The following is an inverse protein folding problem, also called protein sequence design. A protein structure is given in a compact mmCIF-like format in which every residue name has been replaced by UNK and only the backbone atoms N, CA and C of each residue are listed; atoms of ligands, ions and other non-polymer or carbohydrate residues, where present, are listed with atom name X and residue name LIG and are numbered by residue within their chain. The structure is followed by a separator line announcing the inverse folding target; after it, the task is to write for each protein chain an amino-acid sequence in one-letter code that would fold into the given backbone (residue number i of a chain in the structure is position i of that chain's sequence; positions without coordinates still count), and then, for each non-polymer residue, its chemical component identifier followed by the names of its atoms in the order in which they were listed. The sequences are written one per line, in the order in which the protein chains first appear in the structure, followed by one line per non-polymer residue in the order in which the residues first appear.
data_IF_898293971275
#
_entry.id   IF_898293971275
#
_cell.length_a   1.000
_cell.length_b   1.000
_cell.length_c   1.000
_cell.angle_alpha   90.00
_cell.angle_beta   90.00
_cell.angle_gamma   90.00
#
_symmetry.space_group_name_H-M   'P 1'
#
loop_
_entity.id
_entity.type
_entity.pdbx_description
1 polymer ?
#
# COMPACT_ATOMS: atom_id res chain seq x y z
N UNK A 1 -10.27 -13.37 10.22
CA UNK A 1 -9.41 -12.15 9.69
C UNK A 1 -8.39 -13.41 9.60
N UNK A 2 -7.25 -13.01 8.46
CA UNK A 2 -5.81 -13.33 8.71
C UNK A 2 -4.88 -12.35 10.01
N UNK A 3 -4.84 -11.69 9.66
CA UNK A 3 -4.05 -11.03 10.52
C UNK A 3 -4.60 -10.77 12.03
N UNK A 4 -5.75 -11.55 12.44
CA UNK A 4 -6.26 -12.03 13.69
C UNK A 4 -5.32 -13.14 13.89
N UNK A 5 -6.00 -13.96 13.13
CA UNK A 5 -5.51 -15.11 13.12
C UNK A 5 -3.84 -15.90 13.30
N UNK A 6 -3.44 -14.93 12.87
CA UNK A 6 -2.15 -15.04 12.84
C UNK A 6 -1.45 -14.26 14.02
N UNK A 7 -1.55 -13.43 14.61
CA UNK A 7 -1.24 -13.08 15.42
C UNK A 7 -1.84 -14.15 16.65
N UNK A 8 -3.10 -14.45 17.28
CA UNK A 8 -3.33 -14.99 18.09
C UNK A 8 -2.94 -16.50 18.00
N UNK A 9 -2.85 -17.16 16.79
CA UNK A 9 -1.86 -18.22 16.73
C UNK A 9 -0.42 -18.36 17.59
N UNK A 10 0.46 -17.64 16.83
CA UNK A 10 1.64 -17.53 16.86
C UNK A 10 2.30 -16.66 17.26
N UNK A 11 1.47 -15.43 17.99
CA UNK A 11 2.65 -14.74 19.32
C UNK A 11 3.12 -14.42 18.34
N UNK A 12 3.98 -13.55 17.10
CA UNK A 12 5.02 -13.01 16.70
C UNK A 12 4.59 -12.23 16.13
N UNK A 13 5.70 -10.99 15.82
CA UNK A 13 5.70 -10.12 15.46
C UNK A 13 5.00 -9.99 13.72
N UNK A 14 4.61 -9.30 13.15
CA UNK A 14 3.98 -9.68 11.75
C UNK A 14 4.45 -8.46 10.97
N UNK A 15 5.18 -8.87 9.43
CA UNK A 15 5.28 -7.95 8.32
C UNK A 15 4.64 -8.20 7.75
N UNK A 16 4.07 -6.98 6.90
CA UNK A 16 3.38 -7.74 5.24
C UNK A 16 4.81 -6.49 4.37
N UNK A 17 4.87 -8.09 3.51
CA UNK A 17 6.68 -7.69 2.44
C UNK A 17 6.34 -6.98 1.22
N UNK A 18 4.67 -7.08 0.85
CA UNK A 18 4.45 -6.17 -0.74
C UNK A 18 3.01 -6.00 -0.09
N UNK A 19 2.88 -4.49 -0.44
CA UNK A 19 1.58 -4.37 -0.77
C UNK A 19 1.34 -3.07 -1.43
N UNK A 20 0.64 -2.37 -1.93
CA UNK A 20 0.17 -1.13 -2.70
C UNK A 20 -0.24 -1.77 -4.00
N UNK A 21 -1.81 -2.44 -4.29
CA UNK A 21 -1.87 -2.34 -5.28
C UNK A 21 -3.18 -1.41 -5.74
N UNK A 22 -3.13 -0.42 -5.57
CA UNK A 22 -3.96 0.39 -6.10
C UNK A 22 -5.61 -0.39 -7.19
N UNK A 23 -5.04 -0.61 -8.02
CA UNK A 23 -6.46 -1.36 -8.97
C UNK A 23 -7.18 -2.54 -7.99
N UNK A 24 -6.69 -3.37 -7.09
CA UNK A 24 -7.06 -3.76 -6.17
C UNK A 24 -7.56 -3.39 -5.15
N UNK A 25 -7.60 -2.01 -4.69
CA UNK A 25 -8.63 -1.47 -3.61
C UNK A 25 -7.19 -1.22 -2.51
N UNK A 26 -5.92 -1.77 -2.49
CA UNK A 26 -4.68 -1.90 -1.42
C UNK A 26 -4.33 -0.22 -1.94
N UNK A 27 -4.53 0.35 -1.37
CA UNK A 27 -3.79 1.52 -1.26
C UNK A 27 -3.54 2.13 0.29
N UNK A 28 -2.70 3.22 0.37
CA UNK A 28 -2.17 4.19 1.47
C UNK A 28 -3.14 4.10 2.35
N UNK A 29 -4.43 4.95 1.90
CA UNK A 29 -5.34 5.13 2.60
C UNK A 29 -6.26 4.27 3.36
N UNK A 30 -6.56 2.73 2.88
CA UNK A 30 -6.77 1.96 3.50
C UNK A 30 -6.16 0.94 4.35
N UNK A 31 -4.51 0.72 4.16
CA UNK A 31 -4.16 -0.55 4.71
C UNK A 31 -2.73 0.29 5.67
N UNK A 32 -2.25 1.06 5.16
CA UNK A 32 -1.18 1.89 6.36
C UNK A 32 -2.31 2.17 7.47
N UNK A 33 -3.25 3.00 7.82
CA UNK A 33 -4.05 3.19 9.10
C UNK A 33 -3.72 1.76 9.38
N UNK A 34 -4.38 0.95 9.24
CA UNK A 34 -4.37 -0.80 9.64
C UNK A 34 -3.32 -1.49 10.41
N UNK A 35 -2.08 -1.20 9.30
CA UNK A 35 -0.72 -1.81 9.49
C UNK A 35 -0.17 -0.78 11.10
N UNK A 36 -0.13 0.28 10.90
CA UNK A 36 -0.22 1.34 12.08
C UNK A 36 -1.07 0.50 13.53
N UNK A 37 -2.32 0.49 13.52
CA UNK A 37 -3.09 -0.13 14.41
C UNK A 37 -2.40 -1.35 14.98
N UNK A 38 -2.57 -2.19 13.94
CA UNK A 38 -1.85 -3.66 14.63
C UNK A 38 -0.95 -3.64 14.38
N UNK A 39 0.07 -2.65 14.79
CA UNK A 39 1.62 -2.82 14.74
C UNK A 39 2.05 -4.01 14.13
N UNK A 40 1.87 -3.88 12.60
CA UNK A 40 2.86 -4.55 11.74
C UNK A 40 3.50 -3.90 10.52
N UNK A 41 4.77 -4.09 10.88
CA UNK A 41 5.71 -3.67 9.82
C UNK A 41 5.46 -4.06 8.56
N UNK A 42 5.98 -2.99 7.57
CA UNK A 42 5.15 -3.02 5.95
C UNK A 42 6.03 -2.26 4.85
N UNK A 43 5.88 -3.29 3.91
CA UNK A 43 6.82 -2.90 2.61
C UNK A 43 6.20 -2.72 1.51
N UNK A 44 5.55 -1.22 0.95
CA UNK A 44 4.59 -1.52 0.18
C UNK A 44 5.94 -1.69 -1.84
N UNK A 45 4.95 -2.09 -2.50
CA UNK A 45 5.74 -2.23 -3.70
C UNK A 45 5.94 -0.97 -4.73
N UNK A 46 7.10 -0.86 -4.72
CA UNK A 46 7.18 0.45 -5.69
C UNK A 46 7.55 1.91 -4.67
N UNK A 47 8.24 2.13 -5.38
CA UNK A 47 8.76 3.97 -4.81
C UNK A 47 8.83 4.85 -5.62
N UNK A 48 9.40 5.05 -6.95
CA UNK A 48 9.73 5.84 -7.87
C UNK A 48 9.27 4.95 -9.42
N UNK A 49 8.28 5.54 -10.07
CA UNK A 49 7.95 5.09 -11.59
C UNK A 49 9.07 5.12 -12.38
N UNK A 50 9.87 4.08 -12.68
CA UNK A 50 11.02 4.06 -13.82
C UNK A 50 10.67 3.39 -14.83
N UNK A 51 11.93 2.61 -15.48
CA UNK A 51 12.29 1.51 -16.33
C UNK A 51 11.59 0.39 -16.02
N UNK A 52 10.65 -0.24 -15.08
CA UNK A 52 10.10 -1.44 -14.87
C UNK A 52 8.64 -1.29 -15.13
N UNK A 53 8.14 0.06 -15.31
CA UNK A 53 6.53 0.21 -14.89
C UNK A 53 5.77 -0.30 -14.37
N UNK A 54 6.20 -0.52 -12.75
CA UNK A 54 5.36 -1.03 -11.71
C UNK A 54 4.20 -0.52 -12.00
N UNK A 55 4.61 0.73 -12.33
CA UNK A 55 2.89 1.91 -12.40
C UNK A 55 1.97 1.10 -13.15
N UNK A 56 2.25 0.77 -13.87
CA UNK A 56 1.21 0.24 -14.65
C UNK A 56 -0.18 -0.93 -14.48
N UNK A 57 -1.12 -1.22 -14.72
CA UNK A 57 -2.21 -2.01 -13.92
C UNK A 57 -1.52 -3.72 -14.62
N UNK A 58 -2.12 -4.65 -13.86
CA UNK A 58 -1.66 -5.67 -14.06
C UNK A 58 -2.20 -6.13 -15.98
N UNK A 59 -1.47 -7.02 -16.47
CA UNK A 59 -1.60 -7.94 -17.63
C UNK A 59 -3.26 -8.09 -17.18
N UNK A 60 -3.36 -8.86 -16.11
CA UNK A 60 -4.93 -9.72 -16.18
C UNK A 60 -5.62 -8.33 -15.70
N UNK A 61 -5.64 -7.56 -15.46
CA UNK A 61 -6.89 -6.81 -15.03
C UNK A 61 -7.10 -5.96 -16.15
N UNK A 62 -6.11 -6.24 -17.44
CA UNK A 62 -6.73 -5.76 -18.66
C UNK A 62 -7.90 -6.82 -19.60
N UNK A 63 -7.23 -7.96 -19.46
CA UNK A 63 -7.93 -9.32 -19.40
C UNK A 63 -8.65 -9.60 -19.25
N UNK A 64 -8.87 -9.36 -17.81
CA UNK A 64 -10.22 -9.05 -17.24
C UNK A 64 -11.40 -8.02 -17.62
N UNK A 65 -10.81 -7.24 -17.86
CA UNK A 65 -11.81 -5.86 -18.60
C UNK A 65 -12.16 -6.58 -19.89
N UNK A 66 -11.56 -6.76 -20.80
CA UNK A 66 -12.12 -7.64 -22.03
C UNK A 66 -12.95 -8.49 -21.80
N UNK A 67 -12.97 -9.26 -20.78
CA UNK A 67 -13.57 -10.46 -20.66
C UNK A 67 -15.67 -9.78 -20.32
N UNK A 68 -15.26 -8.76 -19.54
CA UNK A 68 -16.97 -8.06 -19.15
C UNK A 68 -16.35 -8.31 -17.61
N UNK A 69 -15.18 -8.86 -16.68
CA UNK A 69 -15.21 -9.12 -15.75
C UNK A 69 -14.95 -8.41 -14.48
N UNK A 70 -14.48 -7.02 -15.31
CA UNK A 70 -14.59 -5.81 -13.90
C UNK A 70 -15.84 -4.89 -14.71
N UNK A 71 -15.94 -4.15 -13.97
CA UNK A 71 -17.24 -2.68 -13.84
C UNK A 71 -16.49 -1.56 -14.66
N UNK A 72 -17.74 -1.18 -16.16
CA UNK A 72 -17.11 -0.38 -17.02
C UNK A 72 -16.53 0.43 -16.91
N UNK A 73 -16.66 1.20 -15.17
CA UNK A 73 -16.27 2.25 -15.27
C UNK A 73 -14.77 2.36 -14.12
N UNK A 74 -14.01 1.42 -14.68
CA UNK A 74 -12.62 0.51 -14.12
C UNK A 74 -11.95 1.95 -14.82
N UNK A 75 -11.02 2.34 -13.62
CA UNK A 75 -10.12 3.63 -14.02
C UNK A 75 -8.60 2.97 -14.15
N UNK A 76 -8.30 2.86 -15.70
CA UNK A 76 -6.99 2.19 -15.57
C UNK A 76 -5.63 3.39 -15.57
N UNK A 77 -6.02 4.31 -15.69
CA UNK A 77 -5.40 5.21 -15.34
C UNK A 77 -4.42 5.89 -13.50
N UNK A 78 -5.53 5.29 -13.07
CA UNK A 78 -4.99 4.93 -11.79
C UNK A 78 -3.28 3.82 -12.12
N UNK A 79 -2.84 4.33 -10.95
CA UNK A 79 -0.93 3.76 -10.63
C UNK A 79 -1.49 2.27 -10.10
N UNK A 80 -0.95 1.46 -10.75
CA UNK A 80 -1.14 0.05 -9.73
C UNK A 80 0.07 -0.13 -8.27
N UNK A 81 0.80 0.47 -8.86
CA UNK A 81 2.21 0.80 -7.35
C UNK A 81 3.20 2.04 -7.50
N UNK A 82 4.03 2.07 -6.99
CA UNK A 82 4.48 3.15 -7.16
C UNK A 82 4.37 4.65 -6.18
N UNK A 83 5.14 5.46 -5.74
CA UNK A 83 4.63 6.20 -4.79
C UNK A 83 5.03 7.56 -5.38
N UNK A 84 6.42 7.71 -6.37
CA UNK A 84 6.89 8.92 -6.80
C UNK A 84 6.93 8.55 -8.13
N UNK A 85 6.50 9.97 -9.27
CA UNK A 85 6.65 9.86 -10.75
C UNK A 85 8.14 10.11 -11.01
N UNK A 86 8.95 9.83 -11.90
CA UNK A 86 10.25 9.91 -12.44
C UNK A 86 10.55 11.18 -11.76
N UNK A 87 10.22 12.75 -11.93
CA UNK A 87 10.47 14.04 -11.45
C UNK A 87 10.48 13.95 -9.82
N UNK A 88 10.45 12.97 -9.18
CA UNK A 88 10.11 12.81 -8.02
C UNK A 88 8.84 13.73 -7.20
N UNK A 89 8.10 13.65 -8.08
CA UNK A 89 6.74 14.51 -7.35
C UNK A 89 6.19 13.23 -7.07
N UNK A 90 5.37 13.56 -6.19
CA UNK A 90 4.10 12.21 -5.52
C UNK A 90 3.27 11.99 -6.51
N UNK A 91 3.13 10.58 -6.84
CA UNK A 91 1.51 10.47 -7.88
C UNK A 91 0.51 11.17 -7.16
N UNK A 92 0.05 10.65 -5.81
CA UNK A 92 -0.89 11.47 -4.73
C UNK A 92 -0.67 11.84 -3.70
N UNK A 93 -0.42 13.22 -3.52
CA UNK A 93 0.21 14.03 -2.34
C UNK A 93 -0.55 13.51 -0.78
N UNK A 94 -1.87 13.09 -0.77
CA UNK A 94 -2.22 12.52 0.32
C UNK A 94 -1.61 11.47 0.49
N UNK A 95 -1.30 10.43 -0.32
CA UNK A 95 -0.37 9.05 0.18
C UNK A 95 0.47 9.99 0.89
N UNK A 96 1.47 10.79 0.58
CA UNK A 96 2.55 11.01 1.23
C UNK A 96 2.51 11.87 2.43
N UNK A 97 0.96 12.43 2.80
CA UNK A 97 0.43 13.22 4.21
C UNK A 97 0.39 12.25 5.09
N UNK A 98 -0.33 11.12 4.40
CA UNK A 98 -0.35 9.84 5.47
C UNK A 98 0.28 8.90 5.76
N UNK A 99 1.41 8.69 5.12
CA UNK A 99 2.81 8.04 5.41
C UNK A 99 3.43 8.71 6.44
N UNK A 100 3.49 10.42 6.27
CA UNK A 100 4.73 11.33 7.56
C UNK A 100 3.48 11.12 8.61
N UNK A 101 2.32 11.10 8.53
CA UNK A 101 1.13 11.21 9.79
C UNK A 101 1.38 9.96 10.67
N UNK A 102 1.46 8.87 10.00
CA UNK A 102 1.70 7.75 10.40
C UNK A 102 3.08 6.91 11.11
N UNK A 103 4.53 7.50 9.95
CA UNK A 103 5.76 7.85 10.83
C UNK A 103 5.93 8.43 11.95
N UNK A 104 5.47 9.59 11.80
CA UNK A 104 5.18 10.83 13.33
C UNK A 104 4.89 9.81 14.69
N UNK A 105 3.51 9.24 14.14
CA UNK A 105 2.96 8.46 15.29
C UNK A 105 4.04 7.37 16.05
N UNK A 106 4.45 6.62 15.10
CA UNK A 106 5.18 5.57 15.31
C UNK A 106 5.90 5.62 15.89
N UNK A 107 6.85 6.96 15.36
CA UNK A 107 8.20 7.72 16.33
C UNK A 107 7.81 7.68 17.72
N UNK A 108 6.92 8.62 18.00
CA UNK A 108 6.32 8.99 18.95
C UNK A 108 5.86 7.88 20.05
N UNK A 109 5.49 7.02 19.36
CA UNK A 109 4.94 5.51 20.27
C UNK A 109 6.46 4.63 20.82
N UNK A 110 7.24 4.55 19.89
CA UNK A 110 8.81 4.02 20.29
C UNK A 110 9.28 5.27 21.09
N UNK A 111 9.37 6.21 21.11
CA UNK A 111 9.95 7.02 21.94
C UNK A 111 9.13 7.10 23.75
N UNK A 112 7.93 6.86 23.54
CA UNK A 112 7.61 6.59 24.93
C UNK A 112 7.66 5.53 25.12
N UNK A 113 7.31 3.90 24.60
CA UNK A 113 7.85 2.98 25.38
C UNK A 113 9.24 3.06 25.35
N UNK A 114 10.36 3.27 25.30
CA UNK A 114 11.98 3.55 25.47
C UNK A 114 11.86 4.91 26.73
N UNK A 115 11.15 4.98 26.97
CA UNK A 115 11.20 6.37 27.90
C UNK A 115 10.40 5.89 28.86
#
# INVERSE_FOLDING_TARGET
MTIKYLRDTYHRPLFNTEWLHRMQHNTVQTHLPLFYLERIGSYHWGFVAGLNQTYEPWESMWTRYARGELPADVDFTKWQHDILRPNLRPYDPHEIEIIKHYLALSKRDYEAARG
#
